data_IF_276472446580
#
_entry.id   IF_276472446580
#
_cell.length_a   1.000
_cell.length_b   1.000
_cell.length_c   1.000
_cell.angle_alpha   90.00
_cell.angle_beta   90.00
_cell.angle_gamma   90.00
#
_symmetry.space_group_name_H-M   'P 1'
#
loop_
_entity.id
_entity.type
_entity.pdbx_description
1 polymer ?
#
# COMPACT_ATOMS: atom_id res chain seq x y z
N UNK A 1 48.73 42.83 84.03
CA UNK A 1 49.24 42.43 82.74
C UNK A 1 48.81 41.09 82.55
N UNK A 2 48.03 41.11 81.39
CA UNK A 2 47.53 39.76 80.90
C UNK A 2 47.85 38.89 80.13
N UNK A 3 48.16 37.75 80.17
CA UNK A 3 48.43 36.40 79.62
C UNK A 3 48.32 36.61 77.77
N UNK A 4 48.39 36.66 77.31
CA UNK A 4 48.26 36.21 75.31
C UNK A 4 48.35 34.60 75.16
N UNK A 5 47.45 34.21 75.05
CA UNK A 5 47.01 32.73 74.30
C UNK A 5 47.30 32.77 73.26
N UNK A 6 48.18 31.92 72.82
CA UNK A 6 48.44 31.61 71.10
C UNK A 6 47.42 30.53 70.63
N UNK A 7 47.08 30.99 69.88
CA UNK A 7 45.96 29.79 68.73
C UNK A 7 46.37 29.85 68.07
N UNK A 8 46.64 28.29 67.88
CA UNK A 8 47.35 27.16 66.81
C UNK A 8 46.10 27.13 65.50
N UNK A 9 45.93 28.04 64.39
CA UNK A 9 45.15 27.64 63.21
C UNK A 9 45.77 26.14 62.93
N UNK A 10 45.63 24.81 62.51
CA UNK A 10 45.80 23.97 62.12
C UNK A 10 45.37 23.77 60.81
N UNK A 11 46.03 24.20 59.63
CA UNK A 11 45.17 24.29 57.90
C UNK A 11 44.35 22.79 57.69
N UNK A 12 43.22 23.09 57.44
CA UNK A 12 42.41 22.10 56.97
C UNK A 12 42.65 21.92 55.44
N UNK A 13 43.69 20.79 54.77
CA UNK A 13 43.49 21.03 53.42
C UNK A 13 42.20 20.72 52.94
N UNK A 14 41.87 21.75 51.95
CA UNK A 14 40.78 21.53 51.01
C UNK A 14 40.54 20.32 50.13
N UNK A 15 39.54 19.82 50.35
CA UNK A 15 38.98 18.61 49.39
C UNK A 15 38.26 19.14 48.00
N UNK A 16 39.59 19.11 46.97
CA UNK A 16 38.90 20.07 45.37
C UNK A 16 38.14 18.38 45.17
N UNK A 17 37.01 18.10 45.73
CA UNK A 17 36.66 17.22 44.16
C UNK A 17 36.21 17.69 43.06
N UNK A 18 36.84 17.56 42.05
CA UNK A 18 36.44 17.68 40.93
C UNK A 18 35.42 16.73 40.24
N UNK A 19 33.72 17.36 40.39
CA UNK A 19 33.19 16.71 39.79
C UNK A 19 33.31 17.80 38.55
N UNK A 20 33.77 16.62 37.72
CA UNK A 20 33.74 16.72 35.56
C UNK A 20 32.54 16.99 35.81
N UNK A 21 32.27 18.49 35.08
CA UNK A 21 31.19 18.87 34.60
C UNK A 21 30.28 17.88 33.59
N UNK A 22 29.51 16.84 33.47
CA UNK A 22 29.12 16.47 32.77
C UNK A 22 27.63 17.09 31.76
N UNK A 23 27.77 17.89 31.20
CA UNK A 23 26.68 18.47 30.62
C UNK A 23 25.91 17.40 29.73
N UNK A 24 24.81 17.00 30.23
CA UNK A 24 23.55 16.31 29.46
C UNK A 24 23.67 16.91 28.32
N UNK A 25 24.63 16.22 26.68
CA UNK A 25 24.26 15.60 25.83
C UNK A 25 22.59 15.43 25.87
N UNK A 26 21.83 16.52 25.15
CA UNK A 26 20.45 15.78 24.56
C UNK A 26 21.04 14.98 23.72
N UNK A 27 21.13 13.43 23.51
CA UNK A 27 21.57 12.36 22.79
C UNK A 27 19.81 12.02 22.16
N UNK A 28 19.41 12.72 21.16
CA UNK A 28 18.87 11.93 20.01
C UNK A 28 19.35 10.21 20.07
N UNK A 29 18.81 9.59 21.05
CA UNK A 29 19.12 7.89 20.77
C UNK A 29 19.32 7.25 19.68
N UNK A 30 19.97 7.83 18.70
CA UNK A 30 20.82 6.86 18.03
C UNK A 30 21.62 6.01 18.82
N UNK A 31 21.12 4.71 18.51
CA UNK A 31 22.24 3.55 19.08
C UNK A 31 23.47 3.67 18.94
N UNK A 32 24.38 3.45 19.85
CA UNK A 32 25.79 3.32 19.53
C UNK A 32 26.13 2.40 17.74
N UNK A 33 26.60 2.95 17.49
CA UNK A 33 27.18 1.92 15.49
C UNK A 33 28.05 1.64 15.85
N UNK A 34 27.74 0.18 15.14
CA UNK A 34 28.76 -1.22 14.89
C UNK A 34 30.06 -0.82 14.72
N UNK A 35 31.02 -1.44 15.23
CA UNK A 35 32.53 -1.29 15.09
C UNK A 35 33.20 -0.24 15.93
N UNK A 36 32.03 0.32 17.07
CA UNK A 36 32.60 1.49 18.06
C UNK A 36 33.01 0.75 18.92
N UNK A 37 34.48 1.62 18.96
CA UNK A 37 35.20 0.44 20.13
C UNK A 37 34.45 1.40 21.78
N UNK A 38 33.90 0.66 22.70
CA UNK A 38 33.47 0.82 23.99
C UNK A 38 35.03 0.94 24.68
N UNK A 39 35.37 1.79 25.89
CA UNK A 39 36.69 1.59 26.57
C UNK A 39 36.08 2.31 27.83
N UNK A 40 35.96 1.08 28.93
CA UNK A 40 36.12 1.92 30.31
C UNK A 40 37.34 1.34 31.08
N UNK A 41 37.55 2.22 32.19
CA UNK A 41 38.32 2.07 33.28
C UNK A 41 38.13 2.04 34.59
N UNK A 42 38.26 1.41 35.84
CA UNK A 42 37.96 1.65 37.11
C UNK A 42 38.54 2.11 38.00
N UNK A 43 38.96 2.82 38.89
CA UNK A 43 40.16 3.63 39.89
C UNK A 43 39.33 3.25 40.89
N UNK A 44 40.23 2.68 41.80
CA UNK A 44 39.91 1.94 43.27
C UNK A 44 40.69 3.45 43.99
N UNK A 45 40.10 4.56 45.28
CA UNK A 45 40.71 4.71 46.06
C UNK A 45 40.41 4.19 47.31
N UNK A 46 41.80 4.13 48.34
CA UNK A 46 40.94 3.44 49.31
C UNK A 46 42.25 3.96 50.62
N UNK A 47 42.28 4.04 51.80
CA UNK A 47 42.78 4.47 52.75
C UNK A 47 43.36 3.30 53.99
N UNK A 48 44.45 3.10 54.31
CA UNK A 48 45.04 2.48 55.24
C UNK A 48 45.30 3.62 56.76
N UNK A 49 44.69 2.68 57.47
CA UNK A 49 44.22 3.48 59.04
C UNK A 49 44.00 4.72 59.43
N UNK A 50 43.24 4.75 58.50
CA UNK A 50 42.73 6.22 57.97
C UNK A 50 43.22 7.32 57.22
N UNK A 51 44.70 7.33 56.72
CA UNK A 51 45.67 7.81 55.52
C UNK A 51 45.20 7.31 54.19
N UNK A 52 44.92 8.03 53.18
CA UNK A 52 44.69 8.17 51.92
C UNK A 52 45.63 7.86 51.21
N UNK A 53 45.52 6.43 50.19
CA UNK A 53 46.77 5.84 49.56
C UNK A 53 46.36 6.79 48.26
N UNK A 54 47.51 6.35 47.43
CA UNK A 54 47.53 7.00 45.70
C UNK A 54 46.57 5.76 45.11
N UNK A 55 45.51 6.30 44.32
CA UNK A 55 44.79 5.43 43.55
C UNK A 55 45.09 4.50 42.76
N UNK A 56 44.70 3.57 42.29
CA UNK A 56 45.34 2.46 41.61
C UNK A 56 43.95 2.50 40.30
N UNK A 57 44.37 2.52 39.01
CA UNK A 57 43.31 2.18 38.22
C UNK A 57 43.60 0.71 37.65
N UNK A 58 42.57 0.10 37.02
CA UNK A 58 42.66 -1.05 36.32
C UNK A 58 43.28 -1.14 35.26
N UNK A 59 43.52 -2.80 35.10
CA UNK A 59 43.89 -3.00 33.65
C UNK A 59 43.28 -4.15 32.99
N UNK A 60 43.13 -4.44 31.62
CA UNK A 60 42.96 -5.85 31.59
C UNK A 60 43.83 -7.16 32.04
N UNK A 61 43.36 -8.40 31.87
CA UNK A 61 43.90 -9.75 32.03
C UNK A 61 44.28 -9.59 33.30
N UNK A 62 46.14 -9.60 33.71
CA UNK A 62 46.09 -9.87 35.57
C UNK A 62 45.77 -8.53 36.40
N UNK A 63 45.03 -7.68 35.37
CA UNK A 63 45.18 -6.47 36.70
C UNK A 63 46.31 -5.61 36.69
N UNK A 64 46.14 -4.35 37.77
CA UNK A 64 47.71 -3.56 37.73
C UNK A 64 47.32 -3.32 39.05
N UNK A 65 48.80 -3.71 39.60
CA UNK A 65 49.39 -3.08 41.26
C UNK A 65 49.95 -1.55 41.35
N UNK A 66 50.38 -1.22 39.97
CA UNK A 66 51.05 0.16 39.97
C UNK A 66 50.01 1.52 40.70
N UNK A 67 50.42 2.29 41.61
CA UNK A 67 49.74 3.35 41.85
C UNK A 67 49.62 4.52 41.30
N UNK A 68 48.97 5.30 40.99
CA UNK A 68 49.21 6.39 39.81
C UNK A 68 48.01 6.76 38.61
N UNK A 69 47.28 8.49 38.87
CA UNK A 69 46.53 8.06 37.89
C UNK A 69 47.79 8.42 36.30
N UNK A 70 46.27 7.76 35.82
CA UNK A 70 47.46 7.33 33.91
C UNK A 70 47.72 5.74 33.94
N UNK A 71 48.13 4.82 34.84
CA UNK A 71 48.69 3.90 34.82
C UNK A 71 47.96 2.47 35.27
N UNK A 72 46.67 2.81 34.67
CA UNK A 72 45.77 1.66 34.45
C UNK A 72 45.77 1.62 32.56
N UNK A 73 45.57 0.71 32.45
CA UNK A 73 44.42 0.55 30.91
C UNK A 73 43.11 -0.02 30.84
N UNK A 74 42.64 0.75 29.70
CA UNK A 74 40.93 0.25 29.44
C UNK A 74 40.84 -1.03 29.06
N UNK A 75 40.03 -1.44 29.68
CA UNK A 75 39.20 -2.96 28.90
C UNK A 75 38.35 -2.65 27.93
N UNK A 76 38.40 -2.76 27.03
CA UNK A 76 37.54 -2.53 25.67
C UNK A 76 37.10 -3.76 24.95
N UNK A 77 35.29 -3.12 23.95
CA UNK A 77 34.96 -4.13 23.18
C UNK A 77 34.68 -3.31 22.18
N UNK A 78 34.03 -4.19 20.86
CA UNK A 78 33.52 -3.68 20.33
C UNK A 78 32.09 -3.42 20.87
N UNK A 79 31.02 -2.50 19.55
CA UNK A 79 29.98 -3.04 19.32
C UNK A 79 29.25 -3.60 18.30
N UNK A 80 28.76 -4.47 18.28
CA UNK A 80 27.84 -5.14 17.25
C UNK A 80 27.09 -4.82 16.51
N UNK A 81 26.62 -5.44 15.42
CA UNK A 81 26.10 -5.23 14.10
C UNK A 81 24.70 -5.49 14.60
N UNK A 82 23.53 -4.83 14.29
CA UNK A 82 22.47 -5.32 15.22
C UNK A 82 21.86 -4.83 13.50
N UNK A 83 21.16 -5.69 12.82
CA UNK A 83 20.44 -5.66 11.54
C UNK A 83 18.90 -6.25 12.08
N UNK A 84 18.23 -5.16 11.85
CA UNK A 84 16.62 -5.01 11.66
C UNK A 84 16.15 -3.95 11.25
N UNK A 85 15.18 -4.87 10.17
CA UNK A 85 14.52 -3.71 9.45
C UNK A 85 12.47 -3.87 10.09
N UNK A 86 11.84 -2.95 9.90
CA UNK A 86 10.40 -2.70 9.74
C UNK A 86 9.65 -2.29 8.39
N UNK A 87 9.01 -2.83 8.19
CA UNK A 87 7.61 -2.29 7.44
C UNK A 87 6.73 -2.65 7.62
N UNK A 88 5.80 -1.37 7.18
CA UNK A 88 4.39 -1.00 7.80
C UNK A 88 3.37 -0.56 6.98
N UNK A 89 2.91 -1.49 6.33
CA UNK A 89 1.49 -1.33 5.46
C UNK A 89 0.74 0.40 5.75
N UNK A 90 0.70 1.28 4.58
CA UNK A 90 0.17 2.43 5.35
C UNK A 90 -1.49 2.71 4.67
N UNK A 91 -1.99 1.74 3.85
CA UNK A 91 -3.43 1.58 3.20
C UNK A 91 -4.43 1.12 3.95
N UNK A 92 -4.75 1.73 4.66
CA UNK A 92 -6.27 1.47 5.74
C UNK A 92 -7.26 1.26 5.45
N UNK A 93 -7.33 0.95 3.97
CA UNK A 93 -8.80 -0.03 3.47
C UNK A 93 -7.93 -0.14 2.39
N UNK A 94 -8.89 -1.06 1.85
CA UNK A 94 -8.68 -1.85 0.31
C UNK A 94 -8.42 -0.56 -0.85
N UNK A 95 -7.60 -0.42 -1.91
CA UNK A 95 -7.52 0.48 -2.83
C UNK A 95 -8.50 -0.32 -4.13
N UNK A 96 -9.60 1.29 -4.14
CA UNK A 96 -10.62 1.22 -4.96
C UNK A 96 -10.09 0.89 -6.48
N UNK A 97 -10.18 -0.55 -7.48
CA UNK A 97 -9.47 -0.51 -8.33
C UNK A 97 -11.08 -0.70 -9.45
N UNK A 98 -10.86 -0.72 -10.91
CA UNK A 98 -11.77 -0.94 -12.13
C UNK A 98 -10.90 -2.37 -12.89
N UNK A 99 -11.61 -3.06 -13.31
CA UNK A 99 -11.26 -3.98 -14.25
C UNK A 99 -10.37 -3.14 -15.68
N UNK A 100 -9.16 -3.51 -15.52
CA UNK A 100 -8.28 -3.03 -16.61
C UNK A 100 -7.53 -1.67 -16.19
N UNK A 101 -7.76 -1.41 -15.40
CA UNK A 101 -6.47 -0.15 -14.69
C UNK A 101 -4.91 -0.76 -14.71
N UNK A 102 -4.86 -0.08 -15.05
CA UNK A 102 -3.40 0.30 -14.78
C UNK A 102 -2.52 0.47 -12.97
N UNK A 103 -1.37 0.55 -12.91
CA UNK A 103 -0.44 1.57 -12.19
C UNK A 103 -1.76 2.05 -10.68
N UNK A 104 -1.78 0.76 -10.18
CA UNK A 104 -2.43 0.86 -9.01
C UNK A 104 -1.64 0.24 -7.76
N UNK A 105 -1.57 1.32 -6.81
CA UNK A 105 -0.45 1.28 -5.81
C UNK A 105 -0.86 0.82 -4.39
N UNK A 106 -0.23 -0.12 -4.01
CA UNK A 106 -0.21 -0.31 -2.16
C UNK A 106 0.97 0.81 -1.94
N UNK A 107 1.01 1.38 -0.79
CA UNK A 107 1.62 1.85 -0.05
C UNK A 107 2.72 1.01 1.00
N UNK A 108 3.73 0.85 1.24
CA UNK A 108 4.59 0.46 2.67
C UNK A 108 5.59 1.69 3.00
N UNK A 109 5.75 1.84 4.20
CA UNK A 109 7.11 2.06 4.72
C UNK A 109 8.27 0.74 5.02
N UNK A 110 9.63 1.58 4.76
CA UNK A 110 10.24 0.55 5.03
C UNK A 110 11.66 1.02 6.27
N UNK A 111 11.77 0.56 7.26
CA UNK A 111 13.07 1.33 7.90
C UNK A 111 14.24 0.41 8.39
N UNK A 112 15.31 0.78 8.55
CA UNK A 112 16.52 0.09 9.10
C UNK A 112 16.45 0.50 10.40
N UNK A 113 15.83 -0.33 11.42
CA UNK A 113 16.31 0.43 13.10
C UNK A 113 17.33 -0.97 13.37
N UNK A 114 18.13 -1.15 12.60
CA UNK A 114 19.48 -1.55 12.95
C UNK A 114 20.54 -0.48 13.60
N UNK A 115 21.56 -0.65 13.85
CA UNK A 115 22.54 0.21 14.40
C UNK A 115 23.81 0.54 13.60
N UNK A 116 23.71 0.34 12.22
CA UNK A 116 24.21 0.93 11.00
C UNK A 116 23.59 0.62 10.02
N UNK A 117 24.53 1.16 8.97
CA UNK A 117 23.63 1.57 7.59
C UNK A 117 23.58 0.03 7.10
N UNK A 118 22.32 -0.64 6.21
CA UNK A 118 21.99 -1.51 6.09
C UNK A 118 21.62 -2.06 4.34
N UNK A 119 21.75 -2.72 3.64
CA UNK A 119 20.78 -2.93 2.54
C UNK A 119 19.63 -3.53 2.71
N UNK A 120 18.76 -3.39 2.12
CA UNK A 120 17.41 -4.31 1.69
C UNK A 120 16.92 -4.96 0.24
N UNK A 121 16.98 -6.24 -0.19
CA UNK A 121 16.30 -7.04 -1.13
C UNK A 121 15.09 -6.47 -0.76
N UNK A 122 14.18 -6.34 -1.98
CA UNK A 122 12.42 -6.29 -2.00
C UNK A 122 12.27 -7.34 -3.24
N UNK A 123 11.17 -8.22 -2.55
CA UNK A 123 9.95 -8.58 -3.20
C UNK A 123 8.67 -9.03 -3.03
N UNK A 124 8.20 -8.31 -4.06
CA UNK A 124 6.69 -8.30 -3.40
C UNK A 124 5.79 -9.88 -3.75
N UNK A 125 5.41 -10.36 -2.55
CA UNK A 125 5.17 -11.37 -3.02
C UNK A 125 3.04 -11.69 -2.73
N UNK A 126 2.60 -12.94 -3.62
CA UNK A 126 1.35 -13.18 -3.87
C UNK A 126 0.30 -13.20 -2.80
N UNK A 127 -0.52 -12.75 -2.07
CA UNK A 127 -0.94 -13.60 -1.12
C UNK A 127 -2.04 -14.66 -1.91
N UNK A 128 -2.24 -16.17 -1.30
CA UNK A 128 -2.88 -16.89 -1.89
C UNK A 128 -4.07 -16.73 -1.78
N UNK A 129 -5.16 -16.20 -0.84
CA UNK A 129 -5.92 -15.75 -1.16
C UNK A 129 -6.63 -14.81 -1.88
N UNK A 130 -6.15 -14.49 -2.76
CA UNK A 130 -6.47 -13.48 -3.98
C UNK A 130 -7.25 -13.86 -5.05
N UNK A 131 -8.52 -13.59 -5.03
CA UNK A 131 -9.65 -13.94 -6.28
C UNK A 131 -9.55 -13.58 -7.76
N UNK A 132 -8.15 -12.40 -7.89
CA UNK A 132 -7.41 -11.98 -8.76
C UNK A 132 -6.33 -11.88 -9.12
N UNK A 133 -5.14 -12.42 -9.84
CA UNK A 133 -3.92 -12.46 -10.11
C UNK A 133 -3.72 -10.74 -10.82
N UNK A 134 -3.52 -10.07 -10.26
CA UNK A 134 -2.80 -8.90 -10.43
C UNK A 134 -1.46 -8.93 -11.56
N UNK A 135 -1.30 -8.08 -12.84
CA UNK A 135 -0.06 -8.46 -13.51
C UNK A 135 0.68 -7.00 -13.92
N UNK A 136 1.71 -7.24 -14.15
CA UNK A 136 2.75 -6.22 -14.02
C UNK A 136 3.75 -5.69 -12.70
N UNK A 137 3.66 -6.64 -11.95
CA UNK A 137 3.64 -6.27 -10.41
C UNK A 137 5.27 -5.65 -10.03
N UNK A 138 5.24 -4.84 -9.82
CA UNK A 138 6.48 -3.69 -9.57
C UNK A 138 6.66 -3.19 -8.32
N UNK A 139 8.16 -3.23 -7.76
CA UNK A 139 7.93 -1.82 -6.71
C UNK A 139 8.63 -0.74 -7.03
N UNK A 140 8.00 0.05 -6.56
CA UNK A 140 8.84 1.81 -6.50
C UNK A 140 9.03 2.39 -5.32
N UNK A 141 10.31 2.98 -5.76
CA UNK A 141 10.92 3.95 -4.70
C UNK A 141 10.27 4.95 -4.73
N UNK A 142 9.56 6.15 -3.75
CA UNK A 142 8.78 7.36 -3.66
C UNK A 142 10.22 8.15 -4.26
N UNK A 143 9.90 9.09 -5.07
CA UNK A 143 10.56 10.24 -4.78
C UNK A 143 10.63 11.75 -3.90
N UNK A 144 9.80 11.06 -3.14
CA UNK A 144 9.44 12.41 -1.93
C UNK A 144 8.78 12.69 -1.79
N UNK A 145 7.78 12.57 -2.55
CA UNK A 145 6.26 13.91 -2.43
C UNK A 145 4.79 12.81 -1.56
N UNK A 146 5.26 11.53 -1.37
CA UNK A 146 4.37 10.44 -0.86
C UNK A 146 3.41 10.01 -1.72
N UNK A 147 3.11 10.37 -2.34
CA UNK A 147 2.04 10.43 -3.70
C UNK A 147 3.19 9.25 -5.22
N UNK A 148 2.14 8.00 -5.67
CA UNK A 148 2.62 7.04 -6.82
C UNK A 148 2.07 7.83 -7.55
N UNK A 149 3.19 8.39 -8.66
CA UNK A 149 3.50 8.55 -9.90
C UNK A 149 4.29 7.97 -10.35
N UNK A 150 4.39 8.15 -12.25
CA UNK A 150 5.36 7.24 -12.87
C UNK A 150 6.11 8.20 -13.48
N UNK A 151 6.75 9.31 -13.43
CA UNK A 151 7.58 10.34 -13.41
C UNK A 151 8.93 10.69 -12.38
N UNK A 152 8.79 10.44 -11.10
CA UNK A 152 9.91 10.84 -9.82
C UNK A 152 9.90 9.29 -9.34
N UNK A 153 9.38 8.40 -9.38
CA UNK A 153 8.99 7.13 -8.13
C UNK A 153 9.82 5.86 -9.61
N UNK A 154 10.63 5.28 -8.90
CA UNK A 154 11.40 4.83 -9.82
C UNK A 154 11.12 3.08 -9.33
N UNK A 155 11.50 2.58 -10.51
CA UNK A 155 11.60 1.09 -10.04
C UNK A 155 13.05 0.61 -9.13
N UNK A 156 12.59 -0.25 -8.45
CA UNK A 156 13.58 -0.71 -7.72
C UNK A 156 13.13 -2.19 -7.27
N UNK A 157 14.80 -3.25 -6.72
CA UNK A 157 14.59 -4.29 -6.70
C UNK A 157 15.16 -4.29 -5.16
N UNK A 158 15.93 -3.04 -4.28
CA UNK A 158 16.10 -3.08 -3.60
C UNK A 158 16.89 -1.32 -2.88
N UNK A 159 16.56 -1.18 -1.50
CA UNK A 159 17.23 -0.36 -0.86
C UNK A 159 18.53 0.02 -0.31
N UNK A 160 19.22 0.86 -1.46
CA UNK A 160 20.66 0.91 -1.48
C UNK A 160 20.58 1.89 0.02
N UNK A 161 21.85 1.34 0.96
CA UNK A 161 22.40 2.19 2.04
C UNK A 161 21.41 3.37 2.86
N UNK A 162 21.04 2.08 3.55
CA UNK A 162 19.13 2.78 4.48
C UNK A 162 20.21 2.89 5.75
N UNK A 163 19.83 4.25 6.22
CA UNK A 163 20.62 5.08 6.82
C UNK A 163 19.48 4.22 8.20
N UNK A 164 20.05 4.01 9.38
CA UNK A 164 19.31 4.24 10.49
C UNK A 164 18.52 5.10 11.19
N UNK A 165 17.24 4.31 11.22
CA UNK A 165 15.61 5.15 11.63
C UNK A 165 15.43 6.35 10.30
N UNK A 166 15.69 6.23 9.56
CA UNK A 166 15.13 6.92 8.40
C UNK A 166 14.40 6.11 7.38
N UNK A 167 13.02 5.88 7.13
CA UNK A 167 11.67 5.51 6.88
C UNK A 167 12.14 5.72 4.97
N UNK A 168 11.41 4.65 4.80
CA UNK A 168 11.64 4.96 2.80
C UNK A 168 10.13 4.95 2.67
N UNK A 169 9.45 5.26 1.75
CA UNK A 169 8.17 4.63 1.25
C UNK A 169 8.54 4.27 -0.02
N UNK A 170 7.74 2.92 -0.34
CA UNK A 170 7.66 2.21 -1.58
C UNK A 170 6.54 1.81 -1.93
N UNK A 171 6.14 1.47 -3.27
CA UNK A 171 5.02 1.08 -3.23
C UNK A 171 4.93 -0.20 -4.05
N UNK A 172 4.32 -1.28 -3.79
CA UNK A 172 3.74 -2.07 -4.57
C UNK A 172 2.85 -1.72 -5.80
N UNK A 173 3.03 -1.95 -7.01
CA UNK A 173 2.34 -1.15 -8.42
C UNK A 173 1.70 -2.76 -9.02
N UNK A 174 0.62 -2.49 -9.31
CA UNK A 174 -0.39 -3.58 -10.50
C UNK A 174 -0.67 -3.08 -11.19
N UNK A 175 -1.10 -3.94 -12.05
CA UNK A 175 -2.36 -4.01 -13.52
C UNK A 175 -3.54 -4.79 -12.85
N UNK A 176 -4.57 -4.78 -12.73
CA UNK A 176 -6.22 -5.15 -12.53
C UNK A 176 -6.03 -5.70 -14.07
N UNK A 177 -6.17 -7.23 -13.94
CA UNK A 177 -6.88 -7.66 -15.50
C UNK A 177 -8.12 -7.39 -15.94
N UNK A 178 -8.52 -7.11 -17.29
CA UNK A 178 -9.44 -6.79 -17.82
C UNK A 178 -10.88 -7.51 -17.83
N UNK A 179 -10.41 -9.06 -17.71
CA UNK A 179 -11.50 -9.90 -16.64
C UNK A 179 -11.62 -10.06 -15.46
N UNK A 180 -11.17 -9.10 -14.41
CA UNK A 180 -11.64 -9.16 -13.33
C UNK A 180 -13.14 -8.54 -13.19
N UNK A 181 -13.95 -9.27 -12.06
CA UNK A 181 -14.96 -8.72 -12.09
C UNK A 181 -16.01 -8.19 -10.78
N UNK A 182 -16.27 -7.08 -10.32
CA UNK A 182 -16.79 -6.47 -9.22
C UNK A 182 -16.82 -7.39 -8.25
N UNK A 183 -16.06 -7.42 -7.03
CA UNK A 183 -16.04 -7.62 -5.96
C UNK A 183 -14.56 -8.52 -5.26
N UNK A 184 -14.02 -8.82 -6.80
CA UNK A 184 -12.58 -9.46 -6.96
C UNK A 184 -11.34 -8.77 -6.18
N UNK A 185 -10.71 -9.57 -5.23
CA UNK A 185 -9.87 -8.32 -4.47
C UNK A 185 -8.30 -9.04 -4.72
N UNK A 186 -7.38 -8.78 -4.57
CA UNK A 186 -5.90 -9.28 -4.60
C UNK A 186 -5.00 -8.41 -3.81
N UNK A 187 -4.50 -9.10 -2.64
CA UNK A 187 -3.65 -8.40 -1.89
C UNK A 187 -2.11 -9.10 -2.12
N UNK A 188 -0.75 -8.31 -1.91
CA UNK A 188 0.42 -8.49 -1.88
C UNK A 188 0.99 -7.72 -0.55
N UNK A 189 1.95 -9.05 -0.20
CA UNK A 189 3.13 -8.43 0.99
C UNK A 189 4.49 -7.88 0.31
N UNK A 190 5.32 -7.05 0.87
CA UNK A 190 6.50 -6.63 0.80
C UNK A 190 7.03 -7.48 1.93
N UNK A 191 8.37 -7.94 1.33
CA UNK A 191 9.37 -8.28 1.77
C UNK A 191 10.46 -7.93 1.31
N UNK A 192 11.33 -7.15 2.72
CA UNK A 192 12.87 -7.27 2.90
C UNK A 192 13.69 -8.48 3.33
N UNK A 193 14.76 -8.21 2.94
CA UNK A 193 15.54 -9.01 3.22
C UNK A 193 17.05 -8.57 3.28
N UNK A 194 17.92 -8.69 4.61
CA UNK A 194 18.70 -7.99 4.83
C UNK A 194 20.38 -7.93 4.32
N UNK A 195 20.75 -7.12 3.76
CA UNK A 195 22.00 -7.36 3.04
C UNK A 195 22.79 -6.23 3.19
N UNK A 196 24.26 -6.57 3.42
CA UNK A 196 25.83 -6.15 3.95
C UNK A 196 25.77 -4.76 3.41
N UNK A 197 25.82 -3.54 3.54
CA UNK A 197 25.67 -2.23 2.94
C UNK A 197 27.78 -1.75 2.86
N UNK A 198 27.97 -0.90 2.40
CA UNK A 198 29.28 -0.31 1.71
C UNK A 198 29.64 -0.47 0.66
N UNK A 199 28.73 0.25 -0.55
CA UNK A 199 29.05 0.45 -1.91
C UNK A 199 27.47 0.83 -2.16
N UNK A 200 27.97 1.24 -3.98
CA UNK A 200 26.97 1.08 -4.77
C UNK A 200 26.45 -0.20 -5.15
N UNK A 201 25.39 -0.56 -4.86
CA UNK A 201 24.40 -1.65 -5.25
C UNK A 201 23.89 -2.51 -3.99
N UNK A 202 22.68 -3.59 -4.55
CA UNK A 202 22.68 -4.48 -3.03
C UNK A 202 23.94 -4.92 -3.00
N UNK A 203 24.17 -5.16 -1.64
CA UNK A 203 25.67 -5.61 -1.26
C UNK A 203 25.39 -7.21 -0.80
N UNK A 204 26.13 -8.37 -0.56
CA UNK A 204 26.19 -9.41 0.06
C UNK A 204 25.20 -9.84 1.22
N UNK A 205 24.21 -11.16 0.96
CA UNK A 205 23.53 -11.07 1.79
C UNK A 205 23.61 -11.32 3.40
N UNK A 206 23.13 -10.70 4.08
CA UNK A 206 23.64 -10.63 5.70
C UNK A 206 23.48 -12.11 6.69
N UNK A 207 24.44 -12.05 7.09
CA UNK A 207 24.25 -14.12 7.79
C UNK A 207 24.98 -13.45 9.40
N UNK A 208 24.20 -13.78 10.63
CA UNK A 208 25.05 -14.30 12.10
C UNK A 208 25.93 -14.71 11.75
N UNK A 209 26.78 -13.95 12.86
CA UNK A 209 28.22 -14.42 13.30
C UNK A 209 28.33 -15.11 14.23
N UNK A 210 29.18 -16.16 14.89
CA UNK A 210 29.57 -16.21 16.26
C UNK A 210 28.43 -16.93 16.98
N UNK A 211 27.49 -17.15 16.36
CA UNK A 211 26.20 -17.87 16.47
C UNK A 211 26.53 -19.40 17.93
N UNK A 212 25.65 -19.21 18.81
CA UNK A 212 25.91 -20.61 19.77
C UNK A 212 27.69 -20.28 20.53
N UNK A 213 28.23 -18.87 20.37
CA UNK A 213 29.14 -18.85 21.45
C UNK A 213 28.90 -17.42 21.82
N UNK A 214 30.25 -17.22 22.88
CA UNK A 214 30.31 -15.88 23.88
C UNK A 214 30.29 -15.13 22.93
N UNK A 215 30.25 -13.39 22.91
CA UNK A 215 30.99 -12.24 22.37
C UNK A 215 32.24 -12.11 22.39
N UNK A 216 32.97 -11.88 20.92
CA UNK A 216 34.07 -11.83 21.15
C UNK A 216 34.66 -10.42 21.16
N UNK A 217 34.76 -9.78 22.07
CA UNK A 217 35.21 -8.06 22.60
C UNK A 217 36.08 -7.48 21.24
N UNK A 218 36.91 -8.42 20.65
CA UNK A 218 37.67 -7.92 19.69
C UNK A 218 37.15 -8.10 17.83
N UNK A 219 36.03 -8.57 17.67
CA UNK A 219 35.37 -8.30 16.41
C UNK A 219 34.05 -7.82 16.58
N UNK A 220 33.67 -7.13 15.38
CA UNK A 220 32.26 -6.86 15.10
C UNK A 220 31.14 -8.52 14.80
N UNK A 221 30.39 -8.55 15.54
CA UNK A 221 29.41 -9.92 15.49
C UNK A 221 28.16 -9.00 14.77
N UNK A 222 27.76 -10.05 13.90
CA UNK A 222 26.51 -9.50 13.09
C UNK A 222 24.86 -11.02 13.70
N UNK A 223 23.97 -9.80 14.37
CA UNK A 223 23.41 -10.36 15.32
C UNK A 223 21.90 -9.61 14.47
N UNK A 224 20.71 -10.84 13.91
CA UNK A 224 19.79 -10.04 13.29
C UNK A 224 18.51 -9.98 14.79
N UNK A 225 18.07 -8.96 14.65
CA UNK A 225 17.00 -8.39 15.43
C UNK A 225 16.20 -7.89 15.51
N UNK A 226 15.55 -7.87 14.02
CA UNK A 226 13.87 -8.22 13.25
C UNK A 226 13.28 -9.04 14.24
N UNK A 227 12.10 -8.74 13.64
CA UNK A 227 10.94 -9.70 14.47
C UNK A 227 9.68 -10.05 13.14
N UNK A 228 8.92 -11.26 14.01
CA UNK A 228 7.78 -12.05 12.68
C UNK A 228 7.09 -10.70 12.46
N UNK A 229 6.89 -10.49 11.04
CA UNK A 229 6.01 -8.88 10.87
C UNK A 229 4.73 -9.65 10.51
N UNK A 230 4.76 -10.71 10.16
CA UNK A 230 3.04 -11.25 9.78
C UNK A 230 2.62 -11.93 10.81
N UNK A 231 3.29 -12.79 11.52
CA UNK A 231 2.96 -13.41 12.84
C UNK A 231 2.72 -14.89 12.25
N UNK A 232 2.32 -15.02 10.89
CA UNK A 232 1.42 -16.03 10.34
C UNK A 232 2.40 -17.20 8.83
N UNK A 233 3.80 -16.20 8.57
CA UNK A 233 4.50 -16.59 7.57
C UNK A 233 5.13 -17.61 7.71
N UNK A 234 5.61 -18.86 7.06
CA UNK A 234 6.74 -19.82 7.42
C UNK A 234 8.23 -19.15 7.00
N UNK A 235 7.94 -17.76 5.92
CA UNK A 235 9.30 -17.32 5.37
C UNK A 235 9.39 -16.26 5.88
N UNK A 236 8.83 -15.40 7.31
CA UNK A 236 9.18 -14.60 8.17
C UNK A 236 9.42 -15.02 9.65
N UNK A 237 10.48 -15.52 10.26
CA UNK A 237 10.71 -15.75 11.71
C UNK A 237 11.78 -14.76 11.99
N UNK A 238 11.65 -14.43 13.42
CA UNK A 238 12.28 -13.61 14.83
C UNK A 238 13.61 -14.27 14.57
N UNK A 239 14.72 -13.12 14.29
CA UNK A 239 15.74 -13.09 13.94
C UNK A 239 16.44 -13.60 12.61
N UNK A 240 15.50 -13.84 11.72
CA UNK A 240 16.38 -14.14 10.27
C UNK A 240 16.41 -13.36 9.17
N UNK A 241 16.39 -11.92 9.68
CA UNK A 241 16.96 -10.98 8.85
C UNK A 241 16.24 -10.68 7.28
N UNK A 242 15.11 -11.27 7.58
CA UNK A 242 14.37 -11.02 6.76
C UNK A 242 12.61 -10.20 7.25
N UNK A 243 11.59 -9.55 7.07
CA UNK A 243 10.83 -8.67 7.33
C UNK A 243 9.80 -9.13 6.37
N UNK A 244 8.33 -9.54 6.60
CA UNK A 244 6.84 -9.63 5.63
C UNK A 244 6.20 -9.04 6.25
N UNK A 245 5.64 -7.77 4.99
CA UNK A 245 3.94 -7.09 5.83
C UNK A 245 3.10 -7.24 4.48
N UNK A 246 1.53 -7.46 4.78
CA UNK A 246 0.90 -7.47 4.07
C UNK A 246 0.35 -6.39 3.77
N UNK A 247 0.25 -5.69 2.51
CA UNK A 247 -0.86 -4.79 2.26
C UNK A 247 -2.34 -4.78 3.25
N UNK A 248 -2.83 -5.75 3.05
CA UNK A 248 -3.67 -5.95 4.00
C UNK A 248 -3.79 -6.84 5.28
N UNK A 249 -4.86 -6.96 5.77
CA UNK A 249 -5.02 -7.81 6.49
C UNK A 249 -5.68 -8.99 6.29
N UNK A 250 -5.03 -10.28 6.50
CA UNK A 250 -5.58 -11.74 6.04
C UNK A 250 -7.03 -12.23 7.18
N UNK A 251 -8.40 -12.44 6.65
CA UNK A 251 -9.18 -12.83 7.48
C UNK A 251 -8.59 -14.17 8.09
N UNK A 252 -8.91 -14.78 9.37
CA UNK A 252 -8.76 -16.59 9.86
C UNK A 252 -9.37 -17.20 8.63
N UNK A 253 -10.51 -16.87 7.97
CA UNK A 253 -10.67 -17.91 6.86
C UNK A 253 -10.10 -18.05 5.58
N UNK A 254 -9.05 -17.41 5.26
CA UNK A 254 -8.02 -17.12 4.11
C UNK A 254 -8.51 -16.17 2.99
N UNK A 255 -9.36 -15.28 3.24
CA UNK A 255 -9.81 -14.56 2.15
C UNK A 255 -9.12 -13.35 2.77
N UNK A 256 -8.90 -12.01 1.43
CA UNK A 256 -8.47 -11.21 2.41
C UNK A 256 -9.06 -10.00 2.55
N UNK A 257 -8.44 -9.96 4.03
CA UNK A 257 -9.77 -8.66 4.88
C UNK A 257 -9.72 -7.12 4.41
N UNK A 258 -10.35 -6.81 5.05
CA UNK A 258 -10.75 -5.33 4.89
C UNK A 258 -9.64 -4.15 4.65
N UNK A 259 -8.48 -3.84 5.20
CA UNK A 259 -7.55 -3.42 5.14
C UNK A 259 -6.88 -3.72 3.92
N UNK A 260 -5.96 -2.47 3.08
CA UNK A 260 -4.98 -2.78 2.69
C UNK A 260 -4.83 -3.92 1.00
N UNK A 261 -4.44 -3.65 0.08
CA UNK A 261 -5.01 -4.66 -1.21
C UNK A 261 -5.59 -3.80 -2.22
N UNK A 262 -5.93 -4.47 -3.10
CA UNK A 262 -6.74 -4.32 -4.24
C UNK A 262 -8.36 -4.84 -3.86
N UNK A 263 -9.03 -4.09 -4.28
CA UNK A 263 -10.25 -4.56 -4.71
C UNK A 263 -11.17 -3.94 -5.95
N UNK A 264 -11.89 -4.70 -6.63
CA UNK A 264 -12.35 -4.70 -8.25
C UNK A 264 -13.58 -4.08 -7.80
N UNK A 265 -14.03 -2.92 -8.14
CA UNK A 265 -15.60 -1.85 -8.21
C UNK A 265 -15.61 -2.63 -9.83
N UNK A 266 -16.55 -2.78 -10.47
CA UNK A 266 -16.96 -3.13 -11.81
C UNK A 266 -18.30 -3.40 -11.71
N UNK A 267 -18.95 -2.55 -13.36
CA UNK A 267 -20.30 -2.30 -13.29
C UNK A 267 -20.99 -4.03 -13.57
N UNK A 268 -22.20 -3.82 -13.20
CA UNK A 268 -23.35 -5.14 -13.16
C UNK A 268 -24.08 -5.13 -13.86
N UNK A 269 -23.92 -4.92 -15.10
CA UNK A 269 -25.17 -4.89 -16.21
C UNK A 269 -25.49 -6.06 -16.36
N UNK A 270 -27.15 -6.37 -16.91
CA UNK A 270 -28.11 -6.70 -17.24
C UNK A 270 -28.60 -5.88 -18.27
N UNK A 271 -28.76 -6.84 -19.19
CA UNK A 271 -29.56 -6.72 -21.14
C UNK A 271 -30.88 -7.76 -20.87
N UNK A 272 -32.01 -7.36 -21.17
CA UNK A 272 -33.12 -7.87 -20.94
C UNK A 272 -33.98 -7.14 -22.17
N UNK A 273 -34.43 -8.36 -23.65
CA UNK A 273 -35.38 -7.30 -24.50
C UNK A 273 -36.21 -8.41 -24.69
N UNK A 274 -37.59 -7.13 -25.13
CA UNK A 274 -39.03 -8.00 -25.05
C UNK A 274 -39.88 -7.28 -26.04
N UNK A 275 -40.59 -7.72 -26.65
CA UNK A 275 -41.69 -7.41 -27.76
C UNK A 275 -43.04 -7.67 -27.32
N UNK A 276 -44.04 -6.69 -27.56
CA UNK A 276 -45.29 -6.56 -27.68
C UNK A 276 -45.79 -5.95 -29.35
N UNK A 277 -46.79 -6.83 -29.67
CA UNK A 277 -47.49 -6.34 -31.12
C UNK A 277 -48.61 -5.45 -30.22
N UNK A 278 -48.44 -3.85 -30.20
CA UNK A 278 -49.39 -2.82 -30.17
C UNK A 278 -50.38 -2.91 -30.73
N UNK A 279 -50.49 -2.52 -32.10
CA UNK A 279 -51.81 -2.40 -33.30
C UNK A 279 -51.31 -3.56 -34.70
N UNK A 280 -52.38 -4.11 -35.07
CA UNK A 280 -52.78 -4.61 -36.38
C UNK A 280 -53.81 -4.28 -37.32
N UNK A 281 -53.27 -4.57 -38.57
CA UNK A 281 -54.36 -3.84 -39.60
C UNK A 281 -55.55 -4.10 -39.31
N UNK A 282 -56.50 -5.16 -38.61
CA UNK A 282 -57.53 -5.84 -38.56
C UNK A 282 -58.17 -4.88 -37.26
N UNK A 283 -57.42 -5.14 -36.17
CA UNK A 283 -58.43 -4.31 -34.78
C UNK A 283 -57.67 -3.48 -34.58
N UNK A 284 -56.60 -2.53 -35.36
CA UNK A 284 -55.70 -1.69 -35.02
C UNK A 284 -55.08 -1.19 -33.49
N UNK A 285 -54.77 -0.23 -32.65
CA UNK A 285 -54.09 0.11 -31.68
C UNK A 285 -55.13 -1.01 -30.25
N UNK A 286 -54.78 -2.17 -29.75
CA UNK A 286 -55.32 -3.32 -29.49
C UNK A 286 -53.62 -3.92 -28.66
N UNK A 287 -54.75 -4.86 -27.01
CA UNK A 287 -53.78 -5.25 -26.65
C UNK A 287 -54.14 -6.74 -26.79
N UNK A 288 -55.07 -7.13 -27.95
CA UNK A 288 -55.54 -8.42 -28.78
C UNK A 288 -54.84 -8.49 -30.25
N UNK A 289 -54.01 -7.21 -30.68
CA UNK A 289 -53.42 -7.38 -31.69
C UNK A 289 -52.21 -8.84 -31.93
N UNK A 290 -52.35 -8.87 -33.44
CA UNK A 290 -51.77 -10.13 -34.00
C UNK A 290 -50.42 -10.13 -34.60
N UNK A 291 -49.66 -10.41 -34.90
CA UNK A 291 -48.38 -10.78 -35.60
C UNK A 291 -48.14 -10.66 -36.94
N UNK A 292 -49.00 -10.22 -37.97
CA UNK A 292 -49.40 -10.51 -39.11
C UNK A 292 -48.91 -9.23 -40.01
N UNK A 293 -48.75 -9.58 -40.55
CA UNK A 293 -48.22 -8.08 -42.15
C UNK A 293 -49.04 -6.99 -41.72
N UNK A 294 -48.24 -6.43 -41.75
CA UNK A 294 -48.66 -4.75 -41.40
C UNK A 294 -49.03 -4.63 -39.98
N UNK A 295 -48.42 -5.29 -39.15
CA UNK A 295 -48.94 -5.06 -37.51
C UNK A 295 -47.52 -4.31 -37.03
N UNK A 296 -47.98 -3.40 -35.87
CA UNK A 296 -47.23 -2.89 -35.47
C UNK A 296 -46.50 -2.80 -33.85
N UNK A 297 -45.11 -3.61 -33.98
CA UNK A 297 -44.83 -4.45 -32.49
C UNK A 297 -43.59 -3.29 -31.99
N UNK A 298 -43.68 -3.04 -30.54
CA UNK A 298 -42.75 -2.26 -29.75
C UNK A 298 -41.71 -3.28 -28.87
N UNK A 299 -41.04 -3.30 -29.18
CA UNK A 299 -39.46 -3.68 -28.83
C UNK A 299 -39.39 -2.56 -27.32
N UNK A 300 -39.14 -3.35 -25.97
CA UNK A 300 -38.63 -2.66 -24.66
C UNK A 300 -37.48 -3.82 -24.98
N UNK A 301 -35.96 -2.87 -24.38
CA UNK A 301 -34.73 -2.34 -23.91
C UNK A 301 -34.59 -2.81 -22.93
N UNK A 302 -34.54 -3.23 -21.74
CA UNK A 302 -34.12 -2.64 -20.25
C UNK A 302 -32.90 -3.27 -19.77
N UNK A 303 -31.99 -1.91 -19.57
CA UNK A 303 -30.54 -2.49 -18.78
C UNK A 303 -30.56 -1.96 -17.81
N UNK A 304 -30.09 -2.70 -16.58
CA UNK A 304 -29.94 -2.65 -15.23
C UNK A 304 -28.42 -2.75 -15.05
N UNK A 305 -27.81 -1.51 -14.30
CA UNK A 305 -26.61 -1.86 -13.13
C UNK A 305 -26.88 -1.99 -12.43
N UNK A 306 -26.47 -3.85 -11.41
CA UNK A 306 -27.07 -4.05 -10.30
C UNK A 306 -26.61 -3.26 -8.98
N UNK A 307 -26.71 -3.46 -7.71
CA UNK A 307 -26.38 -2.82 -6.70
C UNK A 307 -25.23 -3.05 -6.10
N UNK A 308 -24.79 -2.10 -5.41
CA UNK A 308 -22.94 -2.67 -5.15
C UNK A 308 -22.33 -2.45 -6.48
N UNK A 309 -22.55 -2.04 -7.77
CA UNK A 309 -21.83 -1.80 -8.83
C UNK A 309 -21.12 -0.62 -8.90
N UNK A 310 -19.60 -0.72 -9.78
CA UNK A 310 -18.93 0.79 -10.16
C UNK A 310 -20.16 1.53 -10.90
N UNK A 311 -20.35 2.71 -11.32
CA UNK A 311 -21.29 3.74 -12.33
C UNK A 311 -20.65 2.99 -13.68
N UNK A 312 -21.46 2.37 -14.42
CA UNK A 312 -21.45 2.48 -15.85
C UNK A 312 -21.46 3.33 -16.80
N UNK A 313 -20.44 4.07 -17.66
CA UNK A 313 -20.46 5.50 -18.13
C UNK A 313 -20.41 4.62 -19.86
N UNK A 314 -20.84 5.48 -20.68
CA UNK A 314 -20.64 5.27 -22.15
C UNK A 314 -21.32 4.22 -22.55
N UNK A 315 -22.51 3.48 -22.02
CA UNK A 315 -23.40 2.43 -22.23
C UNK A 315 -23.85 2.84 -23.71
N UNK A 316 -23.79 1.44 -24.56
CA UNK A 316 -24.25 1.53 -25.90
C UNK A 316 -25.10 0.42 -26.47
N UNK A 317 -25.82 0.45 -26.60
CA UNK A 317 -26.55 -0.86 -27.89
C UNK A 317 -26.96 -0.49 -29.08
N UNK A 318 -26.73 -1.37 -29.62
CA UNK A 318 -26.75 -1.63 -30.43
C UNK A 318 -27.71 -2.42 -31.27
N UNK A 319 -29.24 -2.54 -32.47
CA UNK A 319 -30.12 -3.38 -32.42
C UNK A 319 -30.28 -3.68 -33.66
N UNK A 320 -29.95 -4.57 -34.47
CA UNK A 320 -30.30 -5.12 -35.74
C UNK A 320 -31.51 -5.36 -36.25
N UNK A 321 -32.38 -4.38 -37.06
CA UNK A 321 -33.24 -5.05 -37.61
C UNK A 321 -33.38 -5.76 -38.41
N UNK A 322 -34.63 -6.76 -38.30
CA UNK A 322 -34.94 -7.72 -39.18
C UNK A 322 -35.59 -7.60 -40.72
N UNK A 323 -34.84 -7.78 -41.36
CA UNK A 323 -35.12 -7.72 -42.63
C UNK A 323 -36.77 -7.63 -43.50
N UNK A 324 -37.58 -8.36 -42.81
CA UNK A 324 -38.76 -8.70 -42.38
C UNK A 324 -39.59 -7.40 -42.08
N UNK A 325 -38.97 -6.63 -41.78
CA UNK A 325 -39.62 -5.54 -40.54
C UNK A 325 -39.04 -4.37 -41.27
N UNK A 326 -39.44 -3.61 -40.58
CA UNK A 326 -39.73 -1.74 -41.24
C UNK A 326 -39.86 -1.25 -39.99
N UNK A 327 -38.56 -0.35 -40.06
CA UNK A 327 -38.22 0.62 -38.94
C UNK A 327 -39.95 1.99 -38.27
N UNK A 328 -40.14 2.01 -37.54
CA UNK A 328 -41.40 2.85 -37.47
C UNK A 328 -40.92 4.72 -36.80
N UNK A 329 -40.13 5.33 -38.14
CA UNK A 329 -39.72 6.99 -37.52
C UNK A 329 -40.53 7.57 -37.08
N UNK A 330 -40.44 8.37 -35.79
CA UNK A 330 -41.59 9.53 -35.12
C UNK A 330 -42.45 9.06 -34.31
N UNK A 331 -41.73 7.41 -33.95
CA UNK A 331 -43.07 6.71 -33.02
C UNK A 331 -42.78 7.54 -31.63
N UNK A 332 -43.30 7.39 -30.72
CA UNK A 332 -44.14 8.37 -29.96
C UNK A 332 -43.99 9.36 -29.46
N UNK A 333 -43.76 10.45 -30.52
CA UNK A 333 -43.72 11.91 -30.80
C UNK A 333 -41.87 12.18 -30.56
N UNK A 334 -41.23 11.24 -30.67
CA UNK A 334 -39.91 11.44 -29.98
C UNK A 334 -38.61 11.89 -30.87
N UNK A 335 -39.36 12.44 -31.98
CA UNK A 335 -38.56 13.26 -33.17
C UNK A 335 -37.87 11.98 -34.19
N UNK A 336 -37.16 12.02 -35.23
CA UNK A 336 -36.95 11.37 -36.46
C UNK A 336 -36.77 10.44 -36.43
N UNK A 337 -35.89 9.91 -35.19
CA UNK A 337 -35.38 8.40 -34.85
C UNK A 337 -36.68 7.74 -34.17
N UNK A 338 -37.59 8.07 -33.54
CA UNK A 338 -38.54 7.31 -33.19
C UNK A 338 -38.12 6.37 -31.53
N UNK A 339 -37.28 6.62 -31.18
CA UNK A 339 -36.93 6.10 -30.06
C UNK A 339 -36.79 6.99 -28.31
N UNK A 340 -36.99 6.05 -27.40
CA UNK A 340 -37.38 6.69 -26.23
C UNK A 340 -36.45 6.06 -24.98
N UNK A 341 -36.17 6.87 -24.49
CA UNK A 341 -35.43 5.94 -22.88
C UNK A 341 -35.75 6.68 -21.93
N UNK A 342 -36.14 5.66 -20.79
CA UNK A 342 -36.65 6.08 -19.44
C UNK A 342 -35.62 5.43 -18.41
N UNK A 343 -35.04 6.39 -17.53
CA UNK A 343 -34.42 5.94 -16.76
C UNK A 343 -35.19 6.01 -15.17
N UNK A 344 -34.39 4.79 -14.58
CA UNK A 344 -35.62 4.56 -13.21
C UNK A 344 -37.10 4.61 -12.85
N UNK A 345 -37.44 4.22 -14.17
CA UNK A 345 -39.26 4.31 -13.95
C UNK A 345 -39.53 5.42 -14.03
N UNK A 346 -39.20 6.96 -13.98
CA UNK A 346 -39.59 7.97 -14.66
C UNK A 346 -40.04 7.95 -15.72
N UNK A 347 -40.01 9.64 -16.12
CA UNK A 347 -40.77 10.12 -17.51
C UNK A 347 -39.54 9.75 -18.94
N UNK A 348 -40.24 8.89 -19.71
CA UNK A 348 -39.60 8.65 -20.97
C UNK A 348 -39.21 10.27 -21.76
N UNK A 349 -38.08 9.99 -21.76
CA UNK A 349 -37.57 11.02 -22.70
C UNK A 349 -37.48 11.16 -23.98
N UNK A 350 -37.93 11.47 -25.25
CA UNK A 350 -37.27 11.83 -25.91
C UNK A 350 -35.77 11.77 -26.63
N UNK A 351 -35.39 11.01 -27.42
CA UNK A 351 -34.25 10.90 -28.03
C UNK A 351 -33.85 12.33 -28.69
N UNK A 352 -32.92 13.26 -29.13
CA UNK A 352 -32.31 14.25 -29.39
C UNK A 352 -30.92 13.76 -30.87
N UNK A 353 -31.74 13.27 -31.52
CA UNK A 353 -30.63 12.88 -32.42
C UNK A 353 -28.97 13.33 -32.44
N UNK A 354 -28.25 12.70 -32.55
CA UNK A 354 -26.56 13.33 -32.72
C UNK A 354 -26.59 14.28 -33.66
N UNK A 355 -27.36 14.44 -34.67
CA UNK A 355 -27.43 15.24 -36.01
C UNK A 355 -27.94 17.08 -35.59
N UNK A 356 -28.25 17.50 -34.37
CA UNK A 356 -28.76 18.58 -34.08
C UNK A 356 -28.37 19.06 -32.92
N UNK A 357 -27.45 18.83 -31.92
CA UNK A 357 -26.26 19.67 -31.33
C UNK A 357 -27.25 19.81 -29.88
N UNK A 358 -28.37 19.83 -29.93
CA UNK A 358 -29.57 19.88 -28.53
C UNK A 358 -29.35 18.88 -27.95
N UNK A 359 -28.44 18.51 -26.88
CA UNK A 359 -28.61 17.45 -26.40
C UNK A 359 -29.31 17.60 -24.90
N UNK A 360 -29.90 17.81 -24.67
CA UNK A 360 -31.11 18.29 -23.31
C UNK A 360 -31.15 16.37 -22.37
N UNK A 361 -30.61 15.62 -23.43
CA UNK A 361 -30.95 14.04 -22.73
C UNK A 361 -29.52 13.75 -22.54
N UNK A 362 -28.85 13.03 -21.60
CA UNK A 362 -27.66 12.49 -21.24
C UNK A 362 -27.48 11.24 -22.00
N UNK A 363 -27.88 11.01 -23.35
CA UNK A 363 -28.07 9.45 -24.27
C UNK A 363 -28.19 10.66 -26.34
N UNK A 364 -27.80 9.33 -26.67
CA UNK A 364 -28.03 9.66 -27.85
C UNK A 364 -28.69 8.46 -29.09
N UNK A 365 -29.98 8.94 -29.41
CA UNK A 365 -30.02 7.80 -30.40
C UNK A 365 -30.01 8.22 -31.87
N UNK A 366 -30.63 7.01 -32.56
CA UNK A 366 -30.35 6.71 -34.08
C UNK A 366 -31.00 5.65 -34.73
N UNK A 367 -31.92 5.67 -35.29
CA UNK A 367 -32.44 4.64 -36.03
C UNK A 367 -32.45 4.97 -38.24
N UNK A 368 -31.41 4.25 -37.86
CA UNK A 368 -30.54 4.25 -39.78
C UNK A 368 -30.61 2.66 -40.64
N UNK A 369 -30.88 2.54 -41.75
CA UNK A 369 -30.11 1.87 -42.81
C UNK A 369 -30.44 0.11 -41.86
N UNK A 370 -31.70 0.01 -41.09
CA UNK A 370 -32.24 -1.23 -40.25
C UNK A 370 -31.49 -1.63 -39.06
N UNK A 371 -30.78 -0.39 -38.50
CA UNK A 371 -30.38 -0.45 -37.24
C UNK A 371 -31.11 0.17 -36.21
N UNK A 372 -30.77 0.54 -35.02
CA UNK A 372 -31.01 1.20 -33.89
C UNK A 372 -29.69 0.84 -33.04
N UNK A 373 -29.31 2.62 -32.74
CA UNK A 373 -28.46 2.69 -31.73
C UNK A 373 -28.83 3.48 -30.84
N UNK A 374 -28.16 3.25 -29.74
CA UNK A 374 -28.47 4.43 -28.40
C UNK A 374 -27.26 4.20 -27.73
N UNK A 375 -26.52 5.22 -27.49
CA UNK A 375 -25.09 5.53 -26.83
C UNK A 375 -25.38 6.69 -25.41
N UNK A 376 -24.13 6.75 -24.59
CA UNK A 376 -24.34 7.68 -23.74
C UNK A 376 -24.81 7.83 -22.49
N UNK A 377 -24.90 6.70 -22.34
CA UNK A 377 -25.98 6.27 -21.24
C UNK A 377 -25.32 6.31 -19.74
N UNK A 378 -25.08 6.95 -18.45
CA UNK A 378 -24.57 6.61 -18.03
C UNK A 378 -25.80 5.70 -16.16
N UNK A 379 -25.29 4.52 -15.82
CA UNK A 379 -26.13 4.19 -14.87
C UNK A 379 -24.85 3.90 -13.56
N UNK A 380 -25.59 4.53 -12.94
CA UNK A 380 -24.99 4.49 -11.06
C UNK A 380 -25.38 3.16 -10.55
N UNK A 381 -25.06 2.90 -9.88
CA UNK A 381 -25.03 1.39 -8.63
C UNK A 381 -26.64 1.32 -8.86
N UNK A 382 -27.59 0.17 -8.89
CA UNK A 382 -28.85 -0.15 -8.75
C UNK A 382 -29.83 1.01 -9.39
N UNK A 383 -29.24 1.52 -10.69
CA UNK A 383 -30.06 2.05 -11.70
C UNK A 383 -30.47 1.52 -12.90
N UNK A 384 -31.13 1.48 -13.43
CA UNK A 384 -31.80 1.14 -15.03
C UNK A 384 -32.30 1.78 -16.03
N UNK A 385 -31.63 1.74 -17.32
CA UNK A 385 -32.23 2.52 -18.63
C UNK A 385 -33.34 1.15 -19.49
N UNK A 386 -34.41 1.99 -19.69
CA UNK A 386 -35.64 1.52 -20.14
C UNK A 386 -35.74 2.12 -21.75
N UNK A 387 -34.67 1.31 -22.88
CA UNK A 387 -35.05 1.69 -24.21
C UNK A 387 -36.33 1.28 -25.08
N UNK A 388 -37.37 2.38 -25.44
CA UNK A 388 -38.61 1.53 -26.68
C UNK A 388 -37.96 2.17 -28.07
N UNK A 389 -38.59 1.66 -29.24
CA UNK A 389 -38.95 1.65 -30.46
C UNK A 389 -39.77 0.68 -30.67
N UNK A 390 -40.55 1.10 -32.46
CA UNK A 390 -40.96 0.36 -32.75
C UNK A 390 -40.70 -0.47 -34.03
N UNK A 391 -41.34 -1.35 -34.45
CA UNK A 391 -40.96 -1.44 -36.10
C UNK A 391 -42.33 -2.47 -36.51
N UNK A 392 -42.73 -1.86 -38.16
CA UNK A 392 -43.71 -3.06 -38.57
C UNK A 392 -43.65 -3.72 -39.41
N UNK A 393 -44.31 -5.25 -39.13
CA UNK A 393 -44.31 -6.62 -39.71
C UNK A 393 -44.57 -6.30 -41.93
N UNK A 394 -43.63 -6.35 -42.70
CA UNK A 394 -43.91 -6.25 -43.98
C UNK A 394 -44.70 -7.26 -44.42
#
# INVERSE_FOLDING_TARGET
MKTKMRLRLVPVLLLAAVIALMLPQKASALGTASGVTIANKATIGYQVNLIPQTAIESAPGAGNSTPGVGLGTNTTFLVDDKVSVTIAANDVAMVTTYPGSSAQALKFTVENTGNTVHDFALTALLDPANTFVATSVTIYRDGGDGVYDGVDDVAVTFLDEMAVDTPQVVWVVAAVPIGATNGQAANYALKAEAHAAGGAGLGALSAQTNVGAPDNAAAVDVVFADGDGDGVQANDANYDGVFVVWGGNELPDGTVGPTGGFMVSGALLTVTKTSAVIADPVLGPSVNAKAIPGATVEYTVTITNGAGAATATSVAITDTIDANTLGVYNAYGAGPDGVTVNFNGGGALAGTSASDGVDASGYNSSFVAGSISVSGITLAAGQNAVIKYQVTIK
#
